data_IF_179299586174
#
_entry.id   IF_179299586174
#
_cell.length_a   1.000
_cell.length_b   1.000
_cell.length_c   1.000
_cell.angle_alpha   90.00
_cell.angle_beta   90.00
_cell.angle_gamma   90.00
#
_symmetry.space_group_name_H-M   'P 1'
#
loop_
_entity.id
_entity.type
_entity.pdbx_description
1 polymer ?
#
# COMPACT_ATOMS: atom_id res chain seq x y z
N UNK A 1 -5.38 4.55 -10.65
CA UNK A 1 -5.90 5.08 -9.46
C UNK A 1 -7.40 5.35 -9.19
N UNK A 2 -7.91 4.07 -9.06
CA UNK A 2 -9.69 3.75 -8.77
C UNK A 2 -10.12 2.47 -9.55
N UNK A 3 -9.67 2.67 -10.48
CA UNK A 3 -9.35 1.23 -11.19
C UNK A 3 -8.70 -0.28 -11.13
N UNK A 4 -8.07 -0.01 -10.22
CA UNK A 4 -7.40 -1.29 -9.71
C UNK A 4 -8.61 -2.00 -8.23
N UNK A 5 -8.68 -1.69 -7.69
CA UNK A 5 -9.22 -2.77 -6.65
C UNK A 5 -10.44 -2.98 -7.47
N UNK A 6 -11.44 -1.79 -7.31
CA UNK A 6 -12.75 -2.32 -7.65
C UNK A 6 -12.36 -3.26 -9.28
N UNK A 7 -11.55 -3.42 -9.97
CA UNK A 7 -11.58 -4.68 -10.81
C UNK A 7 -11.09 -5.84 -10.60
N UNK A 8 -10.29 -5.72 -9.33
CA UNK A 8 -9.85 -6.69 -8.54
C UNK A 8 -10.65 -7.71 -8.15
N UNK A 9 -11.67 -6.65 -7.24
CA UNK A 9 -13.02 -7.14 -6.79
C UNK A 9 -13.62 -7.86 -7.60
N UNK A 10 -14.03 -7.19 -8.78
CA UNK A 10 -15.46 -7.89 -9.42
C UNK A 10 -14.67 -8.95 -10.17
N UNK A 11 -13.17 -9.32 -10.08
CA UNK A 11 -12.54 -10.27 -10.99
C UNK A 11 -12.25 -11.58 -9.69
N UNK A 12 -12.48 -11.15 -8.60
CA UNK A 12 -12.43 -11.98 -7.81
C UNK A 12 -11.31 -12.01 -6.95
N UNK A 13 -9.82 -10.92 -7.17
CA UNK A 13 -8.94 -11.08 -7.16
C UNK A 13 -8.31 -10.29 -6.04
N UNK A 14 -8.96 -9.26 -5.21
CA UNK A 14 -9.12 -8.60 -3.94
C UNK A 14 -8.80 -8.94 -2.59
N UNK A 15 -8.56 -10.56 -2.56
CA UNK A 15 -8.55 -11.38 -1.24
C UNK A 15 -9.70 -10.82 0.02
N UNK A 16 -10.86 -9.94 -0.53
CA UNK A 16 -11.90 -9.92 0.84
C UNK A 16 -11.98 -8.23 0.58
N UNK A 17 -10.62 -7.93 0.46
CA UNK A 17 -10.53 -5.97 0.32
C UNK A 17 -11.67 -5.58 -0.25
N UNK A 18 -12.47 -4.87 -0.09
CA UNK A 18 -13.41 -4.09 -0.53
C UNK A 18 -13.03 -2.10 -0.76
N UNK A 19 -13.63 -1.31 -1.58
CA UNK A 19 -13.16 -0.23 -1.68
C UNK A 19 -14.20 0.82 -0.59
N UNK A 20 -13.21 1.74 0.24
CA UNK A 20 -14.05 2.96 0.29
C UNK A 20 -15.33 3.33 -0.34
N UNK A 21 -16.33 3.55 0.24
CA UNK A 21 -16.52 3.98 1.75
C UNK A 21 -16.89 2.61 1.80
N UNK A 22 -16.85 1.59 2.26
CA UNK A 22 -17.35 0.17 2.50
C UNK A 22 -16.39 0.36 4.10
N UNK A 23 -17.24 -0.89 5.35
CA UNK A 23 -16.28 -0.75 6.17
C UNK A 23 -15.36 -1.64 6.20
N UNK A 24 -14.02 -1.04 6.55
CA UNK A 24 -12.73 -1.93 6.61
C UNK A 24 -11.98 -1.33 5.04
N UNK A 25 -12.90 -0.60 4.40
CA UNK A 25 -12.28 -0.93 2.99
C UNK A 25 -11.07 0.39 2.58
N UNK A 26 -10.32 -0.03 1.41
CA UNK A 26 -9.22 0.74 0.70
C UNK A 26 -9.30 2.32 0.17
N UNK A 27 -8.48 3.07 0.65
CA UNK A 27 -7.98 4.17 -0.25
C UNK A 27 -6.95 4.59 -0.60
N UNK A 28 -6.88 4.08 -1.88
CA UNK A 28 -5.48 4.20 -2.68
C UNK A 28 -4.68 5.64 -2.55
N UNK A 29 -3.24 5.23 -2.24
CA UNK A 29 -2.52 7.06 -1.91
C UNK A 29 -1.07 6.55 -3.29
N UNK A 30 -1.23 5.31 -3.64
CA UNK A 30 0.06 5.40 -4.59
C UNK A 30 0.34 3.93 -5.26
N UNK A 31 1.18 4.15 -6.25
CA UNK A 31 1.44 2.69 -6.96
C UNK A 31 2.57 2.86 -7.66
N UNK A 32 3.37 1.64 -7.81
CA UNK A 32 4.90 2.06 -8.01
C UNK A 32 4.86 1.51 -9.47
N UNK A 33 5.63 1.76 -10.51
CA UNK A 33 6.20 1.77 -11.70
C UNK A 33 6.30 0.72 -12.48
N UNK A 34 6.49 -0.62 -11.15
CA UNK A 34 6.32 -2.43 -11.05
C UNK A 34 4.92 -2.94 -11.11
N UNK A 35 3.74 -2.09 -10.60
CA UNK A 35 2.69 -2.73 -10.76
C UNK A 35 2.41 -2.84 -9.25
N UNK A 36 2.40 -2.31 -8.61
CA UNK A 36 2.36 -2.40 -7.13
C UNK A 36 1.06 -1.56 -6.81
N UNK A 37 0.04 -1.82 -5.78
CA UNK A 37 -0.85 -0.46 -5.48
C UNK A 37 -0.68 -0.21 -3.93
N UNK A 38 -0.90 0.82 -3.22
CA UNK A 38 -0.44 1.09 -2.00
C UNK A 38 -1.93 1.52 -1.59
N UNK A 39 -2.19 1.37 -0.48
CA UNK A 39 -3.97 1.45 -0.28
C UNK A 39 -4.00 2.24 1.84
N UNK A 40 -4.62 3.05 2.09
CA UNK A 40 -5.01 2.96 3.30
C UNK A 40 -5.93 1.85 4.10
N UNK A 41 -5.57 1.04 4.64
CA UNK A 41 -7.00 0.42 5.07
C UNK A 41 -7.84 1.17 6.03
N UNK A 42 -8.82 1.48 6.12
CA UNK A 42 -10.04 2.22 6.83
C UNK A 42 -10.21 1.09 8.00
N UNK A 43 -9.94 1.87 9.29
CA UNK A 43 -10.66 1.15 10.58
C UNK A 43 -10.44 2.26 11.74
N UNK A 44 -11.14 1.50 12.67
CA UNK A 44 -11.16 2.67 14.18
C UNK A 44 -12.13 3.32 14.04
N UNK A 45 -11.90 4.35 15.03
CA UNK A 45 -12.86 5.52 14.97
C UNK A 45 -12.47 6.75 14.08
N UNK A 46 -11.01 6.70 13.89
CA UNK A 46 -10.85 7.96 12.41
C UNK A 46 -9.46 7.53 11.94
N UNK A 47 -8.97 8.21 10.60
CA UNK A 47 -8.13 8.21 10.14
C UNK A 47 -6.58 7.82 10.68
N UNK A 48 -6.58 7.87 11.89
CA UNK A 48 -5.31 8.07 12.89
C UNK A 48 -4.98 6.26 13.36
N UNK A 49 -6.46 5.72 13.41
CA UNK A 49 -6.17 4.35 13.59
C UNK A 49 -5.76 3.32 12.00
N UNK A 50 -5.92 4.25 10.67
CA UNK A 50 -5.52 4.15 9.87
C UNK A 50 -4.33 3.03 9.20
N UNK A 51 -4.69 2.18 8.59
CA UNK A 51 -3.23 0.87 8.48
C UNK A 51 -2.54 1.25 7.00
N UNK A 52 -1.18 0.96 6.97
CA UNK A 52 -0.62 0.39 4.92
C UNK A 52 -1.17 -0.77 4.66
N UNK A 53 -1.64 -1.15 3.41
CA UNK A 53 -1.91 -2.40 2.88
C UNK A 53 -1.28 -1.90 1.62
N UNK A 54 -0.33 -2.96 1.16
CA UNK A 54 0.14 -3.15 -0.30
C UNK A 54 -0.24 -4.11 -0.64
N UNK A 55 -1.10 -3.77 -1.85
CA UNK A 55 -1.49 -5.62 -3.08
C UNK A 55 -0.13 -5.26 -3.92
N UNK A 56 0.91 -6.48 -4.00
CA UNK A 56 1.62 -6.52 -4.63
C UNK A 56 1.31 -7.14 -6.14
N UNK A 57 1.94 -6.64 -7.31
CA UNK A 57 2.07 -7.71 -8.38
C UNK A 57 1.43 -8.71 -9.22
N UNK A 58 1.81 -9.56 -8.06
CA UNK A 58 2.15 -11.15 -7.64
C UNK A 58 1.13 -11.48 -7.12
N UNK A 59 0.04 -10.97 -6.75
CA UNK A 59 -1.13 -11.29 -5.95
C UNK A 59 -0.55 -11.84 -4.20
N UNK A 60 0.36 -10.87 -4.07
CA UNK A 60 0.91 -10.70 -2.32
C UNK A 60 0.47 -9.23 -1.75
N UNK A 61 -0.40 -9.74 -1.02
CA UNK A 61 -1.15 -8.51 -0.12
C UNK A 61 -0.48 -8.44 1.37
N UNK A 62 0.52 -7.39 1.40
CA UNK A 62 0.99 -6.80 3.27
C UNK A 62 0.41 -5.80 3.58
N UNK A 63 0.17 -5.97 4.95
CA UNK A 63 -0.32 -5.28 6.38
C UNK A 63 0.67 -4.54 6.63
N UNK A 64 0.56 -3.16 6.91
CA UNK A 64 1.61 -2.86 7.87
C UNK A 64 0.88 -2.03 8.99
N UNK A 65 1.15 -2.49 10.08
CA UNK A 65 0.45 -2.08 11.39
C UNK A 65 0.97 -0.64 12.00
N UNK A 66 0.88 0.35 11.33
CA UNK A 66 1.04 1.89 11.31
C UNK A 66 0.65 2.98 10.74
N UNK A 67 1.55 4.16 10.84
CA UNK A 67 0.90 5.68 9.82
C UNK A 67 2.17 4.83 8.75
N UNK A 68 1.30 5.66 7.48
CA UNK A 68 2.03 6.37 6.36
C UNK A 68 3.39 6.69 6.68
N UNK A 69 3.46 7.46 7.70
CA UNK A 69 5.03 7.96 8.05
C UNK A 69 5.73 7.13 8.15
N UNK A 70 5.26 6.13 9.32
CA UNK A 70 6.16 5.45 9.86
C UNK A 70 6.39 4.18 8.91
N UNK A 71 5.60 3.57 8.06
CA UNK A 71 5.97 2.57 6.91
C UNK A 71 6.67 3.53 6.15
N UNK A 72 7.13 4.40 5.67
CA UNK A 72 7.81 5.51 4.49
C UNK A 72 9.24 5.26 5.01
N UNK A 73 9.62 6.09 6.44
CA UNK A 73 10.77 6.07 7.28
C UNK A 73 11.10 4.76 7.69
N UNK A 74 10.19 3.66 7.76
CA UNK A 74 10.43 2.56 7.91
C UNK A 74 11.69 1.64 6.66
N UNK A 75 11.07 1.92 5.36
CA UNK A 75 11.41 1.60 4.14
C UNK A 75 12.55 2.46 3.73
N UNK A 76 12.76 3.26 4.22
CA UNK A 76 13.71 4.07 3.95
C UNK A 76 15.03 3.99 4.77
N UNK A 77 14.73 3.41 6.07
CA UNK A 77 15.82 2.56 6.89
C UNK A 77 16.07 1.16 6.61
N UNK A 78 15.38 0.68 5.78
CA UNK A 78 15.07 -1.29 5.63
C UNK A 78 14.60 -1.67 7.26
N UNK A 79 14.16 -0.91 7.72
CA UNK A 79 13.66 -1.69 8.35
C UNK A 79 12.38 -2.17 8.53
N UNK A 80 11.65 -1.97 7.67
CA UNK A 80 10.33 -2.65 7.10
C UNK A 80 10.84 -3.12 5.17
N UNK A 81 10.16 -4.33 5.35
CA UNK A 81 10.31 -5.22 3.84
C UNK A 81 10.26 -4.30 2.88
N UNK A 82 10.51 -4.39 2.13
CA UNK A 82 9.95 -3.49 0.62
C UNK A 82 8.57 -3.94 0.21
N UNK A 83 8.15 -5.11 0.25
CA UNK A 83 6.63 -5.50 0.22
C UNK A 83 6.39 -4.82 -1.00
N UNK A 84 5.65 -5.78 -2.37
CA UNK A 84 5.70 -5.69 -3.54
C UNK A 84 7.23 -5.17 -4.36
N UNK A 85 7.59 -3.51 -3.52
CA UNK A 85 9.32 -2.66 -4.50
C UNK A 85 10.49 -4.18 -4.51
N UNK A 86 11.07 -3.82 -5.31
CA UNK A 86 12.47 -4.76 -5.14
C UNK A 86 13.60 -4.75 -4.38
N UNK A 87 13.57 -6.02 -4.08
CA UNK A 87 14.32 -6.56 -2.96
C UNK A 87 15.49 -5.26 -2.29
N UNK A 88 16.35 -4.62 -3.18
CA UNK A 88 17.02 -3.64 -2.99
C UNK A 88 16.38 -2.49 -2.51
N UNK A 89 15.18 -2.03 -3.00
CA UNK A 89 15.12 -0.81 -2.31
C UNK A 89 14.65 -0.39 -0.79
N UNK A 90 15.25 0.96 -0.66
CA UNK A 90 15.51 1.76 -1.70
C UNK A 90 17.36 1.72 -1.90
N UNK A 91 17.33 1.78 -3.13
CA UNK A 91 18.95 1.81 -3.59
C UNK A 91 19.84 2.80 -2.68
N UNK A 92 21.19 2.78 -2.80
CA UNK A 92 22.02 3.36 -1.71
C UNK A 92 22.05 5.13 -2.27
N UNK A 93 22.05 5.91 -1.76
CA UNK A 93 21.71 7.41 -1.45
C UNK A 93 20.50 7.56 -2.36
N UNK A 94 19.34 7.47 -1.83
CA UNK A 94 18.34 7.41 -2.74
C UNK A 94 17.93 8.89 -2.99
N UNK A 95 17.55 9.73 -4.20
CA UNK A 95 16.97 10.83 -4.32
C UNK A 95 15.36 10.88 -4.52
N UNK A 96 15.42 12.00 -3.99
CA UNK A 96 13.69 12.34 -3.77
C UNK A 96 13.80 13.73 -4.65
N UNK A 97 12.86 13.49 -6.47
CA UNK A 97 13.05 14.65 -6.87
C UNK A 97 11.02 15.66 -7.11
N UNK A 98 11.23 16.31 -6.46
CA UNK A 98 9.54 17.05 -6.86
C UNK A 98 9.61 17.88 -8.50
N UNK A 99 8.76 17.45 -8.90
CA UNK A 99 8.80 18.07 -10.40
C UNK A 99 7.77 19.17 -9.85
#
# INVERSE_FOLDING_TARGET
MAGTLTSLRDDGMSHGHVPFPEPGGLVPWGDSCDGDDFYWRTGGDGPDDWTVLVAGRNDDWCEFRGSLTQYLAGLVKGTVAPDGLPPDFPVEDPAVTID
#
